data_IF_652238558215
#
_entry.id   IF_652238558215
#
_cell.length_a   1.000
_cell.length_b   1.000
_cell.length_c   1.000
_cell.angle_alpha   90.00
_cell.angle_beta   90.00
_cell.angle_gamma   90.00
#
_symmetry.space_group_name_H-M   'P 1'
#
loop_
_entity.id
_entity.type
_entity.pdbx_description
1 polymer ?
#
# COMPACT_ATOMS: atom_id res chain seq x y z
N UNK A 1 11.61 -3.29 19.69
CA UNK A 1 9.95 -4.15 19.37
C UNK A 1 9.93 -3.67 17.76
N UNK A 2 9.86 -4.87 17.54
CA UNK A 2 9.58 -5.31 15.55
C UNK A 2 8.13 -4.71 15.59
N UNK A 3 7.84 -4.19 14.16
CA UNK A 3 6.93 -3.40 13.46
C UNK A 3 6.82 -4.06 11.99
N UNK A 4 5.66 -4.87 11.68
CA UNK A 4 5.64 -5.73 10.66
C UNK A 4 4.82 -5.37 9.95
N UNK A 5 4.58 -5.02 8.47
CA UNK A 5 4.13 -4.68 7.72
C UNK A 5 3.63 -5.53 7.07
N UNK A 6 1.69 -5.73 6.62
CA UNK A 6 0.61 -6.54 5.68
C UNK A 6 0.56 -5.96 4.76
N UNK A 7 -0.21 -6.63 3.58
CA UNK A 7 -1.26 -5.40 3.42
C UNK A 7 -2.57 -6.27 2.96
N UNK A 8 -2.64 -7.27 1.66
CA UNK A 8 -4.05 -7.76 1.51
C UNK A 8 -3.64 -9.31 2.47
N UNK A 9 -4.25 -10.14 3.02
CA UNK A 9 -4.48 -11.74 3.94
C UNK A 9 -5.36 -12.12 2.41
N UNK A 10 -4.81 -13.69 1.83
CA UNK A 10 -5.79 -14.42 1.64
C UNK A 10 -6.06 -14.36 0.26
N UNK A 11 -5.62 -13.80 -0.19
CA UNK A 11 -6.06 -12.93 -1.85
C UNK A 11 -4.84 -13.81 -3.24
N UNK A 12 -3.70 -14.14 -2.88
CA UNK A 12 -2.32 -14.82 -3.33
C UNK A 12 -3.01 -15.19 -5.34
N UNK A 13 -3.67 -15.92 -4.90
CA UNK A 13 -4.43 -16.93 -6.19
C UNK A 13 -5.52 -15.91 -7.14
N UNK A 14 -6.00 -14.98 -6.32
CA UNK A 14 -6.16 -14.26 -7.35
C UNK A 14 -6.14 -13.43 -8.69
N UNK A 15 -6.45 -13.57 -9.85
CA UNK A 15 -6.01 -12.32 -10.96
C UNK A 15 -5.64 -11.05 -10.85
N UNK A 16 -5.83 -10.86 -9.63
CA UNK A 16 -4.97 -9.71 -9.22
C UNK A 16 -3.51 -9.57 -9.89
N UNK A 17 -2.92 -8.36 -10.00
CA UNK A 17 -1.98 -8.08 -10.70
C UNK A 17 -1.33 -7.94 -9.58
N UNK A 18 -1.58 -7.56 -8.33
CA UNK A 18 -0.62 -6.76 -7.07
C UNK A 18 -0.95 -8.01 -6.25
N UNK A 19 -0.96 -9.35 -6.41
CA UNK A 19 -1.62 -10.46 -6.13
C UNK A 19 0.11 -11.19 -4.80
N UNK A 20 1.36 -10.32 -5.32
CA UNK A 20 2.30 -10.42 -4.19
C UNK A 20 2.62 -9.58 -3.26
N UNK A 21 1.53 -8.73 -3.39
CA UNK A 21 1.26 -7.77 -1.61
C UNK A 21 0.27 -8.92 -0.73
N UNK A 22 -0.18 -9.71 -1.28
CA UNK A 22 -0.79 -11.27 -0.36
C UNK A 22 -0.07 -11.56 0.36
N UNK A 23 -0.59 -11.82 1.69
CA UNK A 23 0.00 -13.01 2.32
C UNK A 23 -0.88 -14.17 2.51
N UNK A 24 -0.67 -15.42 1.80
CA UNK A 24 -1.50 -16.17 1.96
C UNK A 24 -2.50 -16.53 3.65
N UNK A 25 -3.69 -17.48 3.30
CA UNK A 25 -4.11 -17.15 4.88
C UNK A 25 -3.43 -18.32 5.40
N UNK A 26 -2.67 -19.27 5.32
CA UNK A 26 -2.16 -20.47 5.58
C UNK A 26 -0.70 -19.79 6.20
N UNK A 27 0.08 -19.08 5.85
CA UNK A 27 1.25 -18.31 5.81
C UNK A 27 0.69 -17.62 7.39
N UNK A 28 -0.10 -16.74 7.05
CA UNK A 28 -0.72 -15.49 8.01
C UNK A 28 -1.39 -16.33 9.74
N UNK A 29 -2.34 -17.65 9.21
CA UNK A 29 -2.53 -18.26 10.65
C UNK A 29 -1.29 -18.90 11.10
N UNK A 30 -0.80 -19.33 10.73
CA UNK A 30 0.43 -20.39 11.12
C UNK A 30 1.81 -18.88 11.65
N UNK A 31 1.50 -17.94 11.52
CA UNK A 31 2.52 -17.16 11.88
C UNK A 31 1.85 -16.81 13.14
N UNK A 32 0.32 -16.41 13.36
CA UNK A 32 -0.10 -16.20 14.38
C UNK A 32 -0.37 -17.26 15.33
N UNK A 33 0.09 -18.36 15.01
CA UNK A 33 0.05 -19.53 15.51
C UNK A 33 1.37 -19.74 16.66
N UNK A 34 1.98 -19.38 15.81
CA UNK A 34 3.40 -19.08 16.58
C UNK A 34 3.80 -18.24 17.05
N UNK A 35 3.35 -16.58 16.98
CA UNK A 35 3.37 -15.98 18.10
C UNK A 35 3.13 -16.29 19.42
N UNK A 36 1.51 -17.21 19.37
CA UNK A 36 1.04 -17.33 20.59
C UNK A 36 1.92 -18.41 21.17
N UNK A 37 2.00 -18.83 20.31
CA UNK A 37 3.31 -20.32 21.11
C UNK A 37 4.20 -20.19 21.80
N UNK A 38 5.23 -19.17 20.98
CA UNK A 38 6.37 -18.40 21.66
C UNK A 38 6.14 -17.04 22.69
N UNK A 39 4.97 -17.00 22.68
CA UNK A 39 4.63 -16.01 23.97
C UNK A 39 4.70 -14.52 23.66
N UNK A 40 4.60 -14.12 22.49
CA UNK A 40 4.55 -12.70 21.94
C UNK A 40 3.37 -12.19 22.09
N UNK A 41 3.07 -10.97 22.64
CA UNK A 41 2.05 -10.30 22.57
C UNK A 41 2.34 -9.21 21.63
N UNK A 42 0.72 -8.96 20.98
CA UNK A 42 0.72 -7.82 19.78
C UNK A 42 0.31 -6.68 20.68
N UNK A 43 0.82 -5.61 20.38
CA UNK A 43 0.45 -4.15 20.76
C UNK A 43 -0.06 -3.02 19.68
N UNK A 44 -0.80 -2.25 19.53
CA UNK A 44 -0.86 -0.65 19.21
C UNK A 44 0.08 0.24 19.01
N UNK A 45 -0.02 0.64 18.06
CA UNK A 45 1.10 2.07 17.68
C UNK A 45 1.23 2.97 19.01
N UNK A 46 0.18 2.93 20.07
CA UNK A 46 0.15 4.02 21.10
C UNK A 46 1.09 3.30 21.92
N UNK A 47 0.88 1.99 22.24
CA UNK A 47 2.26 1.33 23.19
C UNK A 47 3.17 1.29 22.94
N UNK A 48 3.72 1.19 21.39
CA UNK A 48 4.85 1.16 20.80
C UNK A 48 5.42 2.82 20.92
N UNK A 49 4.80 3.78 20.93
CA UNK A 49 5.76 4.83 20.90
C UNK A 49 5.39 5.39 22.10
N UNK A 50 4.97 4.96 23.56
CA UNK A 50 4.69 5.36 24.57
C UNK A 50 5.95 4.55 25.30
N UNK A 51 6.30 3.29 24.93
CA UNK A 51 7.53 2.10 24.92
C UNK A 51 8.78 2.34 24.47
N UNK A 52 8.97 3.36 23.57
CA UNK A 52 10.49 3.50 23.47
C UNK A 52 11.19 4.47 24.44
N UNK A 53 11.57 4.01 25.15
CA UNK A 53 12.41 4.73 25.47
C UNK A 53 14.06 3.75 25.55
N UNK A 54 15.24 4.95 25.49
CA UNK A 54 16.63 4.38 25.37
C UNK A 54 16.86 3.10 26.38
N UNK A 55 16.62 2.07 26.08
CA UNK A 55 17.37 0.92 26.57
C UNK A 55 17.06 -0.33 25.76
N UNK A 56 18.32 -0.99 25.94
CA UNK A 56 18.75 -2.45 25.41
C UNK A 56 18.20 -3.61 25.77
N UNK A 57 16.75 -3.12 26.54
CA UNK A 57 15.86 -4.38 26.51
C UNK A 57 15.18 -5.04 25.79
N UNK A 58 16.51 -5.89 25.08
CA UNK A 58 15.15 -6.84 23.84
C UNK A 58 15.10 -8.24 24.29
N UNK A 59 14.55 -7.91 25.60
CA UNK A 59 13.92 -9.04 26.46
C UNK A 59 12.13 -9.47 26.25
N UNK A 60 11.40 -8.22 25.64
CA UNK A 60 10.00 -7.80 25.49
C UNK A 60 9.53 -8.59 24.32
N UNK A 61 8.64 -9.98 24.12
CA UNK A 61 8.22 -9.94 23.47
C UNK A 61 7.29 -9.92 22.81
N UNK A 62 7.07 -8.32 21.85
CA UNK A 62 6.06 -7.65 21.70
C UNK A 62 6.44 -7.26 20.12
N UNK A 63 5.23 -7.17 19.49
CA UNK A 63 5.15 -7.10 18.25
C UNK A 63 4.51 -6.16 17.71
N UNK A 64 4.38 -5.19 16.68
CA UNK A 64 3.04 -4.63 15.92
C UNK A 64 2.70 -4.93 14.28
N UNK A 65 1.61 -5.44 14.58
CA UNK A 65 0.79 -5.86 13.41
C UNK A 65 0.20 -4.59 12.73
N UNK A 66 1.10 -4.29 11.42
CA UNK A 66 0.05 -3.22 10.92
C UNK A 66 -0.53 -3.81 9.20
N UNK A 67 -1.02 -3.27 8.99
CA UNK A 67 -1.93 -3.19 7.39
C UNK A 67 -1.96 -2.31 6.81
N UNK A 68 -1.87 -2.31 5.49
CA UNK A 68 -1.91 -1.18 4.86
C UNK A 68 -2.83 -0.77 3.67
N UNK A 69 -3.41 0.27 2.81
CA UNK A 69 -4.43 -0.04 1.69
C UNK A 69 -6.01 0.38 2.47
N UNK A 70 -6.23 -0.80 3.20
CA UNK A 70 -7.55 -0.95 3.92
C UNK A 70 -8.13 -2.25 3.05
N UNK A 71 -7.95 -3.20 2.65
CA UNK A 71 -8.36 -4.18 1.74
C UNK A 71 -9.15 -4.86 2.12
N UNK A 72 -10.31 -5.47 1.91
CA UNK A 72 -11.81 -5.83 2.40
C UNK A 72 -10.88 -7.06 3.37
N UNK A 73 -10.02 -7.73 2.69
CA UNK A 73 -9.75 -9.10 2.99
C UNK A 73 -9.30 -8.87 4.62
N UNK A 74 -9.10 -7.99 4.91
CA UNK A 74 -8.68 -7.56 6.29
C UNK A 74 -9.79 -7.44 7.26
N UNK A 75 -10.36 -7.19 7.18
CA UNK A 75 -12.37 -7.68 7.44
C UNK A 75 -12.70 -9.04 7.34
N UNK A 76 -12.13 -9.83 6.09
CA UNK A 76 -12.71 -11.28 6.15
C UNK A 76 -12.02 -12.26 6.20
N UNK A 77 -10.35 -12.12 6.56
CA UNK A 77 -9.56 -12.86 6.87
C UNK A 77 -8.73 -12.12 7.96
N UNK A 78 -8.19 -11.68 8.22
CA UNK A 78 -7.06 -11.14 9.31
C UNK A 78 -7.69 -10.63 10.44
N UNK A 79 -9.01 -9.97 10.59
CA UNK A 79 -9.62 -9.56 11.98
C UNK A 79 -10.02 -10.96 12.61
N UNK A 80 -10.73 -11.45 11.87
CA UNK A 80 -11.32 -13.24 12.67
C UNK A 80 -10.23 -13.77 13.14
N UNK A 81 -8.85 -13.89 12.23
CA UNK A 81 -7.67 -14.71 12.65
C UNK A 81 -6.82 -13.81 13.76
N UNK A 82 -6.87 -13.03 14.13
CA UNK A 82 -6.16 -12.24 15.26
C UNK A 82 -7.22 -12.50 16.27
N UNK A 83 -8.58 -11.77 16.26
CA UNK A 83 -9.53 -11.94 17.20
C UNK A 83 -9.60 -14.02 17.54
N UNK A 84 -9.50 -14.53 17.05
CA UNK A 84 -8.94 -16.09 17.30
C UNK A 84 -8.18 -16.45 18.29
N UNK A 85 -6.56 -15.53 18.12
CA UNK A 85 -5.33 -15.86 19.02
C UNK A 85 -5.37 -14.79 19.87
N UNK A 86 -6.24 -13.73 19.99
CA UNK A 86 -6.38 -12.52 21.09
C UNK A 86 -4.93 -11.85 20.73
N UNK A 87 -4.66 -12.02 19.32
CA UNK A 87 -3.74 -10.66 18.64
C UNK A 87 -4.53 -9.32 18.84
N UNK A 88 -3.79 -8.48 18.11
CA UNK A 88 -4.28 -6.81 17.76
C UNK A 88 -3.36 -6.44 16.44
N UNK A 89 -4.06 -5.06 16.11
CA UNK A 89 -3.40 -5.18 15.37
C UNK A 89 -3.66 -3.72 14.46
N UNK A 90 -2.93 -2.93 13.71
CA UNK A 90 -3.14 -1.95 13.26
C UNK A 90 -3.85 -1.85 11.41
N UNK A 91 -4.62 -1.19 10.94
CA UNK A 91 -5.03 -0.87 9.68
C UNK A 91 -4.58 0.68 9.33
N UNK A 92 -4.07 1.39 8.50
CA UNK A 92 -3.70 2.24 7.92
C UNK A 92 -4.60 2.60 6.70
N UNK A 93 -5.56 3.42 7.03
CA UNK A 93 -6.77 3.68 5.64
C UNK A 93 -6.65 4.53 4.90
N UNK A 94 -7.18 4.56 3.58
CA UNK A 94 -7.40 5.59 2.88
C UNK A 94 -8.53 5.95 2.13
N UNK A 95 -9.32 7.40 2.88
CA UNK A 95 -10.74 7.48 2.66
C UNK A 95 -11.45 7.81 1.27
N UNK A 96 -10.11 7.80 0.06
CA UNK A 96 -11.18 7.31 -0.91
C UNK A 96 -10.59 6.16 -1.59
N UNK A 97 -10.19 5.07 -1.09
CA UNK A 97 -10.40 3.71 -0.95
C UNK A 97 -11.44 3.28 -0.59
N UNK A 98 -12.54 3.77 0.52
CA UNK A 98 -13.36 3.27 1.13
C UNK A 98 -14.96 2.84 0.64
N UNK A 99 -14.70 1.70 0.50
CA UNK A 99 -15.75 1.18 -0.58
C UNK A 99 -17.41 1.96 0.09
N UNK A 100 -18.28 2.44 -0.84
CA UNK A 100 -19.37 3.26 -1.07
C UNK A 100 -20.64 2.68 -0.27
N UNK A 101 -20.56 1.21 -0.17
CA UNK A 101 -21.99 0.13 0.40
C UNK A 101 -21.59 0.17 2.43
N UNK A 102 -22.96 0.45 2.49
CA UNK A 102 -22.74 0.55 4.36
C UNK A 102 -23.64 -1.17 5.02
N UNK A 103 -23.05 -2.14 3.95
CA UNK A 103 -23.25 -3.50 4.15
C UNK A 103 -22.13 -4.16 4.89
N UNK A 104 -22.16 -4.27 5.98
CA UNK A 104 -20.92 -5.29 6.65
C UNK A 104 -21.12 -6.85 5.91
N UNK A 105 -20.26 -6.84 5.19
CA UNK A 105 -19.91 -8.10 4.39
C UNK A 105 -19.86 -9.56 5.22
N UNK A 106 -19.96 -10.53 5.00
CA UNK A 106 -19.46 -11.45 5.93
C UNK A 106 -18.29 -11.95 6.20
N UNK A 107 -17.48 -12.80 6.91
CA UNK A 107 -16.04 -12.85 7.10
C UNK A 107 -15.70 -14.10 7.76
N UNK A 108 -14.47 -14.90 8.21
CA UNK A 108 -14.10 -16.14 8.51
C UNK A 108 -15.08 -16.17 9.62
N UNK A 109 -15.47 -15.57 10.70
CA UNK A 109 -16.43 -15.83 11.59
C UNK A 109 -18.05 -16.47 11.60
N UNK A 110 -18.64 -16.10 10.28
CA UNK A 110 -19.73 -16.27 9.67
C UNK A 110 -19.63 -17.56 9.59
N UNK A 111 -18.23 -18.21 8.89
CA UNK A 111 -17.94 -19.86 8.52
C UNK A 111 -17.81 -20.38 9.01
N UNK A 112 -16.75 -20.31 10.26
CA UNK A 112 -16.93 -21.38 11.54
C UNK A 112 -18.04 -21.39 12.47
N UNK A 113 -18.96 -20.17 12.15
CA UNK A 113 -20.47 -20.34 12.93
C UNK A 113 -20.88 -21.30 12.06
N UNK A 114 -20.77 -21.65 10.98
CA UNK A 114 -21.54 -22.56 10.12
C UNK A 114 -23.14 -21.35 9.28
N UNK A 115 -22.89 -20.04 9.49
CA UNK A 115 -23.85 -19.39 8.83
C UNK A 115 -23.91 -19.71 6.98
N UNK A 116 -22.19 -19.82 6.72
CA UNK A 116 -21.96 -19.45 5.64
C UNK A 116 -21.31 -20.86 5.10
N UNK A 117 -21.14 -21.11 3.92
CA UNK A 117 -20.32 -21.84 3.56
C UNK A 117 -18.74 -20.97 2.71
N UNK A 118 -17.33 -21.71 2.78
CA UNK A 118 -15.86 -20.65 2.93
C UNK A 118 -16.24 -19.98 1.80
N UNK A 119 -16.82 -20.39 0.54
CA UNK A 119 -16.57 -20.31 -0.97
C UNK A 119 -17.58 -19.43 -1.55
N UNK A 120 -18.47 -18.82 -0.46
CA UNK A 120 -19.51 -17.68 -0.46
C UNK A 120 -18.81 -16.18 0.23
N UNK A 121 -17.73 -16.45 0.31
CA UNK A 121 -17.00 -14.86 0.91
C UNK A 121 -16.50 -14.50 -0.82
N UNK A 122 -16.70 -13.03 0.02
CA UNK A 122 -16.09 -11.90 -1.37
C UNK A 122 -14.73 -11.55 -0.72
N UNK A 123 -13.46 -11.72 -0.67
CA UNK A 123 -12.92 -10.45 -0.10
C UNK A 123 -12.22 -10.13 -0.98
N UNK A 124 -12.22 -9.78 -2.09
CA UNK A 124 -11.43 -8.39 -3.05
C UNK A 124 -12.31 -7.31 -2.71
N UNK A 125 -11.74 -6.52 -3.26
CA UNK A 125 -12.22 -5.13 -2.62
C UNK A 125 -11.34 -4.09 -1.72
N UNK A 126 -11.91 -3.15 -1.01
CA UNK A 126 -11.97 -2.44 0.24
C UNK A 126 -12.91 -2.49 1.05
N UNK A 127 -12.69 -1.88 2.25
CA UNK A 127 -13.30 -1.66 3.69
C UNK A 127 -14.59 -0.43 3.32
N UNK A 128 -15.47 -1.08 3.77
CA UNK A 128 -16.46 -0.07 3.89
C UNK A 128 -16.59 0.46 5.38
N UNK A 129 -17.41 1.42 5.70
CA UNK A 129 -17.42 2.36 6.88
C UNK A 129 -18.24 1.58 7.65
N UNK A 130 -18.93 0.42 7.58
CA UNK A 130 -19.66 0.12 8.62
C UNK A 130 -18.90 -1.42 9.24
N UNK A 131 -17.94 -1.64 8.25
CA UNK A 131 -17.05 -2.87 8.71
C UNK A 131 -15.35 -1.75 9.53
N UNK A 132 -15.12 -0.52 9.01
CA UNK A 132 -14.02 0.32 9.84
C UNK A 132 -14.81 0.38 11.17
N UNK A 133 -15.88 0.55 11.48
CA UNK A 133 -16.49 1.03 12.81
C UNK A 133 -16.63 -0.25 13.73
N UNK A 134 -17.04 -1.53 13.04
CA UNK A 134 -16.84 -2.74 13.71
C UNK A 134 -15.19 -2.97 13.82
N UNK A 135 -14.74 -2.88 12.99
CA UNK A 135 -12.92 -3.14 13.24
C UNK A 135 -12.59 -2.50 14.27
N UNK A 136 -12.55 -1.05 14.31
CA UNK A 136 -11.98 -0.06 15.79
C UNK A 136 -12.76 -0.27 17.13
N UNK A 137 -13.73 -0.64 17.27
CA UNK A 137 -14.92 -1.02 17.85
C UNK A 137 -14.07 -2.25 19.04
N UNK A 138 -13.51 -3.41 18.32
CA UNK A 138 -13.68 -4.49 18.51
C UNK A 138 -12.55 -4.70 19.44
N UNK A 139 -11.56 -3.36 19.86
CA UNK A 139 -10.35 -4.02 20.84
C UNK A 139 -9.58 -4.69 19.88
N UNK A 140 -9.37 -5.16 18.74
CA UNK A 140 -8.62 -6.10 17.94
C UNK A 140 -7.69 -5.43 17.25
N UNK A 141 -8.10 -4.55 16.79
CA UNK A 141 -7.95 -3.45 15.00
C UNK A 141 -7.90 -2.19 15.89
N UNK A 142 -7.05 -1.55 15.64
CA UNK A 142 -6.90 0.33 15.57
C UNK A 142 -6.93 0.70 13.98
N UNK A 143 -7.30 1.97 14.04
CA UNK A 143 -7.52 2.24 12.81
C UNK A 143 -6.41 3.68 12.62
N UNK A 144 -5.68 3.83 11.50
CA UNK A 144 -4.65 4.62 11.19
C UNK A 144 -5.12 5.30 10.29
N UNK A 145 -4.34 6.43 9.56
CA UNK A 145 -4.24 7.10 8.50
C UNK A 145 -3.16 6.76 7.50
N UNK A 146 -3.83 6.25 6.43
CA UNK A 146 -2.80 6.16 5.30
C UNK A 146 -2.48 7.60 4.03
N UNK A 147 -3.12 8.83 4.71
CA UNK A 147 -3.21 9.89 3.60
C UNK A 147 -4.43 9.80 2.75
N UNK A 148 -4.96 10.57 2.16
CA UNK A 148 -5.98 10.65 1.45
C UNK A 148 -6.48 9.61 0.29
N UNK A 149 -5.65 9.90 -0.84
CA UNK A 149 -5.71 9.56 -2.30
C UNK A 149 -5.00 8.45 -2.77
N UNK A 150 -3.88 7.68 -1.91
CA UNK A 150 -2.63 7.00 -2.48
C UNK A 150 -2.22 7.16 -3.72
N UNK A 151 -2.71 8.82 -4.11
CA UNK A 151 -2.27 8.88 -5.41
C UNK A 151 -0.78 8.74 -6.30
N UNK A 152 -0.74 8.74 -6.98
CA UNK A 152 0.59 8.88 -7.68
C UNK A 152 0.38 10.29 -8.80
N UNK A 153 1.36 11.33 -9.47
CA UNK A 153 1.27 12.44 -10.14
C UNK A 153 2.07 12.60 -11.36
N UNK A 154 2.30 12.76 -12.53
CA UNK A 154 3.11 13.12 -13.32
C UNK A 154 3.95 14.32 -12.16
N UNK A 155 4.98 14.18 -12.31
CA UNK A 155 6.43 15.32 -12.08
C UNK A 155 7.16 16.08 -12.93
N UNK A 156 7.08 15.95 -14.61
CA UNK A 156 7.63 16.39 -15.16
C UNK A 156 7.56 15.97 -16.85
N UNK A 157 7.57 16.63 -17.87
CA UNK A 157 7.21 16.21 -18.75
C UNK A 157 7.45 15.39 -19.49
N UNK A 158 8.50 14.38 -19.33
CA UNK A 158 9.55 13.03 -19.89
C UNK A 158 8.67 12.41 -20.13
N UNK A 159 8.14 11.78 -20.69
CA UNK A 159 7.70 10.89 -21.47
C UNK A 159 8.21 9.25 -20.97
N UNK A 160 8.25 8.39 -20.56
CA UNK A 160 7.83 7.09 -20.03
C UNK A 160 8.02 5.99 -20.62
N UNK A 161 6.15 6.22 -21.01
CA UNK A 161 5.67 4.71 -21.68
C UNK A 161 4.23 5.49 -22.24
N UNK A 162 3.73 4.73 -22.79
CA UNK A 162 2.60 4.83 -23.39
C UNK A 162 1.31 4.13 -22.20
N UNK A 163 -0.07 4.54 -22.34
CA UNK A 163 -0.45 4.04 -21.83
C UNK A 163 -1.76 3.06 -22.94
N UNK A 164 -1.71 1.53 -22.74
CA UNK A 164 -2.28 0.75 -23.89
C UNK A 164 -3.48 -0.46 -23.30
N UNK A 165 -3.66 0.11 -21.61
CA UNK A 165 -4.81 -1.05 -20.58
C UNK A 165 -3.79 -1.82 -19.70
N UNK A 166 -2.27 -1.55 -19.70
CA UNK A 166 -1.38 -2.38 -18.54
C UNK A 166 -1.85 -1.92 -17.68
N UNK A 167 -2.21 -3.03 -16.62
CA UNK A 167 -2.64 -3.30 -15.48
C UNK A 167 -1.30 -2.47 -14.46
N UNK A 168 -0.46 -2.23 -14.46
CA UNK A 168 0.70 -2.04 -13.73
C UNK A 168 0.55 -0.10 -13.76
N UNK A 169 -0.40 0.20 -14.24
CA UNK A 169 -0.76 2.10 -14.46
C UNK A 169 -2.55 2.31 -13.78
N UNK A 170 -2.65 1.24 -13.38
CA UNK A 170 -4.34 1.13 -12.48
C UNK A 170 -4.30 2.84 -12.00
N UNK A 171 -3.16 3.52 -11.66
CA UNK A 171 -3.55 4.69 -10.56
C UNK A 171 -3.80 5.72 -11.79
N UNK A 172 -3.54 5.50 -13.47
CA UNK A 172 -4.49 6.15 -14.44
C UNK A 172 -5.82 6.34 -14.28
N UNK A 173 -6.36 4.88 -14.73
CA UNK A 173 -7.83 5.29 -13.96
C UNK A 173 -8.24 6.02 -12.88
N UNK A 174 -7.30 5.79 -11.81
CA UNK A 174 -7.90 6.14 -10.43
C UNK A 174 -7.73 8.00 -10.50
N UNK A 175 -7.65 8.50 -11.31
CA UNK A 175 -7.21 9.89 -11.54
C UNK A 175 -8.42 10.48 -12.58
N UNK A 176 -8.54 9.85 -13.15
CA UNK A 176 -9.85 9.83 -14.15
C UNK A 176 -10.86 9.86 -13.56
N UNK A 177 -11.47 8.95 -12.59
CA UNK A 177 -12.55 8.06 -12.09
C UNK A 177 -12.19 7.80 -10.68
N UNK A 178 -11.64 9.25 -10.03
CA UNK A 178 -11.68 9.09 -8.36
C UNK A 178 -12.96 8.40 -7.78
N UNK A 179 -14.18 8.29 -8.45
CA UNK A 179 -15.17 7.81 -8.01
C UNK A 179 -15.14 6.08 -7.86
N UNK A 180 -14.27 5.51 -8.85
CA UNK A 180 -14.36 4.26 -8.80
C UNK A 180 -12.70 3.40 -8.38
N UNK A 181 -12.50 4.17 -7.49
CA UNK A 181 -10.90 3.74 -6.56
C UNK A 181 -11.18 2.65 -6.24
N UNK A 182 -12.22 2.56 -5.11
CA UNK A 182 -12.42 1.64 -4.00
C UNK A 182 -12.90 0.05 -4.96
N UNK A 183 -13.21 0.25 -6.58
CA UNK A 183 -13.23 -1.17 -7.26
C UNK A 183 -12.30 -1.55 -7.94
N UNK A 184 -10.64 -1.18 -7.81
CA UNK A 184 -9.92 -1.21 -8.82
C UNK A 184 -9.45 -2.77 -9.03
N UNK A 185 -9.57 -3.29 -7.80
CA UNK A 185 -9.38 -4.75 -7.87
C UNK A 185 -10.47 -5.77 -8.45
N UNK A 186 -11.65 -5.09 -8.64
CA UNK A 186 -12.83 -6.15 -8.78
C UNK A 186 -13.27 -5.37 -10.21
N UNK A 187 -13.05 -4.59 -10.47
CA UNK A 187 -13.92 -3.77 -11.94
C UNK A 187 -12.52 -3.54 -13.30
N UNK A 188 -13.13 -4.25 -14.45
CA UNK A 188 -11.80 -4.21 -15.17
C UNK A 188 -11.94 -2.19 -15.41
N UNK A 189 -10.91 -1.39 -15.21
CA UNK A 189 -11.19 -0.14 -15.11
C UNK A 189 -10.13 0.84 -16.61
N UNK A 190 -9.87 -0.35 -17.48
CA UNK A 190 -8.87 -0.17 -18.50
C UNK A 190 -9.61 0.73 -19.52
N UNK A 191 -11.00 1.08 -19.57
CA UNK A 191 -11.36 1.89 -20.50
C UNK A 191 -11.23 3.15 -19.41
N UNK A 192 -11.31 3.96 -18.81
CA UNK A 192 -11.37 5.16 -17.96
C UNK A 192 -10.39 6.12 -18.37
N UNK A 193 -8.85 5.40 -19.20
CA UNK A 193 -8.17 6.27 -19.38
C UNK A 193 -7.85 5.85 -21.28
N UNK A 194 -7.60 6.76 -22.23
CA UNK A 194 -8.02 6.88 -23.64
C UNK A 194 -6.43 6.11 -23.95
N UNK A 195 -6.41 5.26 -24.58
CA UNK A 195 -5.44 4.38 -25.47
C UNK A 195 -4.91 5.22 -26.15
N UNK A 196 -3.21 5.54 -25.84
CA UNK A 196 -1.96 6.33 -26.60
C UNK A 196 -1.60 7.39 -26.06
N UNK A 197 -2.82 7.58 -24.48
CA UNK A 197 -2.32 8.66 -24.03
C UNK A 197 -0.60 8.64 -22.58
N UNK A 198 0.08 9.35 -23.23
CA UNK A 198 1.47 9.77 -22.57
C UNK A 198 1.45 9.26 -20.81
N UNK A 199 2.27 8.44 -20.40
CA UNK A 199 2.72 8.23 -19.47
C UNK A 199 3.95 9.07 -19.19
N UNK A 200 3.75 10.55 -18.54
CA UNK A 200 5.38 11.18 -18.33
C UNK A 200 5.66 10.63 -16.84
N UNK A 201 6.79 10.73 -16.66
CA UNK A 201 7.72 10.89 -15.85
C UNK A 201 6.60 10.93 -14.13
N UNK A 202 6.84 10.01 -13.63
CA UNK A 202 5.56 10.49 -12.46
C UNK A 202 6.09 9.85 -10.99
N UNK A 203 5.82 10.26 -10.01
CA UNK A 203 5.83 10.08 -8.16
C UNK A 203 4.71 10.32 -7.43
N UNK A 204 4.67 9.96 -6.35
CA UNK A 204 3.79 9.95 -5.00
C UNK A 204 3.35 10.88 -4.97
N UNK A 205 2.05 11.29 -4.38
CA UNK A 205 1.79 12.33 -4.22
C UNK A 205 2.32 13.10 -3.19
N UNK A 206 2.35 12.92 -2.29
CA UNK A 206 2.92 13.31 -1.36
C UNK A 206 4.86 13.93 -1.33
N UNK A 207 5.56 13.53 -2.47
CA UNK A 207 6.72 13.22 -2.65
C UNK A 207 7.44 14.30 -3.54
N UNK A 208 6.25 15.03 -4.14
CA UNK A 208 6.46 15.91 -5.86
C UNK A 208 5.30 16.85 -6.00
N UNK A 209 6.04 18.54 -6.57
CA UNK A 209 5.56 19.16 -7.33
C UNK A 209 4.68 18.51 -8.86
N UNK A 210 3.36 18.72 -8.52
CA UNK A 210 2.61 18.05 -9.94
C UNK A 210 3.16 19.45 -11.52
N UNK A 211 3.03 18.10 -12.08
CA UNK A 211 3.21 18.42 -13.62
C UNK A 211 1.59 18.08 -14.25
N UNK A 212 1.14 19.38 -14.94
CA UNK A 212 -0.13 18.84 -15.79
C UNK A 212 -0.15 19.23 -17.33
N UNK A 213 0.16 17.80 -17.91
CA UNK A 213 0.37 17.80 -19.42
C UNK A 213 -0.79 18.75 -19.87
N UNK A 214 -0.32 19.20 -21.21
CA UNK A 214 -0.86 20.10 -21.64
C UNK A 214 -2.41 18.68 -22.53
N UNK A 215 -3.64 19.56 -22.81
CA UNK A 215 -4.88 18.20 -22.67
C UNK A 215 -4.54 18.47 -24.73
N UNK A 216 -4.04 19.26 -24.96
CA UNK A 216 -4.11 19.09 -26.60
C UNK A 216 -2.91 18.19 -26.88
N UNK A 217 -1.95 18.05 -25.86
CA UNK A 217 -1.15 16.66 -26.47
C UNK A 217 -1.95 15.62 -25.97
N UNK A 218 -2.09 15.54 -25.07
CA UNK A 218 -3.63 13.81 -24.93
C UNK A 218 -4.22 13.31 -25.77
N UNK A 219 -5.00 14.94 -26.18
CA UNK A 219 -5.76 14.54 -27.70
C UNK A 219 -5.19 14.14 -28.32
N UNK A 220 -3.92 14.56 -29.29
CA UNK A 220 -3.37 14.50 -30.22
C UNK A 220 -2.47 12.87 -30.29
N UNK A 221 -1.98 12.51 -28.87
CA UNK A 221 -1.95 11.50 -28.50
C UNK A 221 -2.60 10.27 -28.50
N UNK A 222 -3.86 10.22 -28.07
CA UNK A 222 -5.32 9.39 -28.50
C UNK A 222 -5.68 9.08 -29.87
N UNK A 223 -5.80 10.77 -30.74
CA UNK A 223 -5.99 10.24 -31.86
C UNK A 223 -5.14 9.58 -33.14
N UNK A 224 -3.63 10.04 -32.68
CA UNK A 224 -2.65 8.99 -33.54
C UNK A 224 -2.42 7.90 -33.22
N UNK A 225 -2.79 7.44 -31.87
CA UNK A 225 -2.45 6.43 -31.69
C UNK A 225 -4.17 4.75 -32.38
N UNK A 226 -4.96 5.58 -32.21
CA UNK A 226 -6.29 4.92 -33.55
C UNK A 226 -5.70 4.86 -34.68
N UNK A 227 -4.91 5.92 -35.34
CA UNK A 227 -4.83 5.70 -36.55
C UNK A 227 -3.55 4.73 -37.49
N UNK A 228 -2.59 4.60 -36.54
CA UNK A 228 -1.13 3.96 -36.53
C UNK A 228 -1.69 2.35 -36.43
N UNK A 229 -1.68 1.92 -37.84
CA UNK A 229 -1.18 -0.32 -37.60
C UNK A 229 0.07 -0.39 -37.18
N UNK A 230 0.80 0.15 -36.95
CA UNK A 230 2.22 -0.56 -35.87
C UNK A 230 1.98 -0.09 -34.62
N UNK A 231 0.68 -0.37 -34.18
CA UNK A 231 0.84 -0.70 -32.92
C UNK A 231 2.42 -0.91 -31.69
N UNK A 232 2.75 -1.69 -32.29
CA UNK A 232 4.11 -2.35 -31.84
C UNK A 232 5.03 -1.82 -31.02
N UNK A 233 5.65 -0.32 -31.95
CA UNK A 233 6.86 0.06 -31.76
C UNK A 233 6.55 1.41 -30.69
N UNK A 234 6.28 0.89 -30.00
CA UNK A 234 6.85 2.39 -28.26
C UNK A 234 6.94 3.38 -28.72
N UNK A 235 8.25 3.08 -29.21
CA UNK A 235 9.76 3.97 -29.15
C UNK A 235 9.58 5.25 -30.08
N UNK A 236 8.92 4.38 -31.34
CA UNK A 236 8.40 5.39 -32.43
C UNK A 236 7.78 6.55 -31.87
N UNK A 237 6.31 5.96 -31.60
CA UNK A 237 4.99 6.88 -30.93
C UNK A 237 5.68 8.01 -30.11
N UNK A 238 6.69 7.03 -28.68
CA UNK A 238 7.43 8.41 -27.95
C UNK A 238 8.03 9.31 -29.00
N UNK A 239 9.26 8.74 -29.50
CA UNK A 239 9.91 10.13 -30.18
C UNK A 239 8.62 11.05 -31.00
N UNK A 240 7.79 10.37 -31.30
CA UNK A 240 6.75 11.79 -32.15
C UNK A 240 5.89 12.42 -31.26
N UNK A 241 5.57 12.04 -29.99
CA UNK A 241 5.34 13.01 -29.15
C UNK A 241 6.16 13.86 -28.76
N UNK A 242 7.47 13.09 -28.33
CA UNK A 242 8.17 13.94 -27.97
C UNK A 242 8.77 15.90 -28.85
N UNK A 243 8.83 15.26 -30.18
CA UNK A 243 9.07 16.06 -31.10
C UNK A 243 7.74 17.29 -30.82
N UNK A 244 6.79 17.31 -30.09
CA UNK A 244 5.90 18.47 -30.12
C UNK A 244 5.49 19.09 -28.68
N UNK A 245 6.52 18.18 -27.60
CA UNK A 245 6.02 18.78 -25.85
C UNK A 245 6.76 20.12 -26.09
N UNK A 246 7.59 20.85 -27.14
CA UNK A 246 7.95 22.09 -27.49
C UNK A 246 6.76 22.76 -27.31
N UNK A 247 6.01 22.80 -28.32
CA UNK A 247 4.48 23.47 -28.40
C UNK A 247 3.28 22.75 -27.39
N UNK A 248 3.60 22.22 -26.66
CA UNK A 248 2.22 21.57 -25.60
C UNK A 248 3.53 21.37 -24.27
N UNK A 249 3.57 22.63 -23.86
CA UNK A 249 4.63 22.24 -22.52
C UNK A 249 4.16 22.23 -21.32
N UNK A 250 2.87 22.18 -21.15
CA UNK A 250 2.15 21.46 -19.77
C UNK A 250 2.77 23.20 -19.05
N UNK A 251 2.02 22.78 -17.62
CA UNK A 251 1.89 23.01 -16.20
C UNK A 251 2.62 22.63 -15.33
N UNK A 252 2.99 23.41 -14.15
CA UNK A 252 3.75 23.21 -12.72
C UNK A 252 2.57 23.54 -11.85
N UNK A 253 2.43 22.86 -10.93
CA UNK A 253 1.53 22.98 -9.83
C UNK A 253 2.14 24.23 -8.95
N UNK A 254 1.31 25.20 -8.62
CA UNK A 254 1.56 26.42 -7.59
C UNK A 254 1.84 25.86 -6.48
N UNK A 255 2.75 26.75 -5.95
CA UNK A 255 2.58 26.60 -4.09
C UNK A 255 2.21 26.66 -3.17
N UNK A 256 0.76 26.83 -3.53
CA UNK A 256 -0.09 27.11 -3.12
C UNK A 256 -1.52 25.97 -3.17
N UNK A 257 -1.55 25.31 -4.38
CA UNK A 257 -1.83 24.14 -4.72
C UNK A 257 -1.18 23.23 -4.60
N UNK A 258 -0.12 22.87 -4.52
CA UNK A 258 0.67 22.15 -3.81
C UNK A 258 0.65 21.96 -2.17
N UNK A 259 0.58 22.80 -1.35
CA UNK A 259 0.50 23.18 -0.16
C UNK A 259 -1.01 22.80 -0.30
N UNK A 260 -2.23 23.10 -0.74
CA UNK A 260 -3.84 22.78 -0.42
C UNK A 260 -3.80 21.40 -0.66
N UNK A 261 -2.68 20.67 -2.18
CA UNK A 261 -3.04 19.10 -2.35
C UNK A 261 -2.55 18.28 -1.15
N UNK A 262 -1.50 18.56 -0.35
CA UNK A 262 -0.69 18.26 1.08
C UNK A 262 -1.71 18.33 2.05
N UNK A 263 -2.55 18.92 2.30
CA UNK A 263 -2.87 19.49 3.59
C UNK A 263 -4.78 18.58 3.15
N UNK A 264 -5.17 18.49 1.93
CA UNK A 264 -6.20 17.58 2.00
C UNK A 264 -5.75 16.34 2.02
N UNK A 265 -4.37 15.83 1.26
CA UNK A 265 -4.28 14.22 1.91
C UNK A 265 -3.54 13.69 3.38
N UNK A 266 -3.22 15.07 4.12
CA UNK A 266 -2.81 14.71 5.55
C UNK A 266 -3.55 15.10 6.49
N UNK A 267 -4.59 16.65 6.35
CA UNK A 267 -5.35 16.84 7.60
C UNK A 267 -6.93 16.43 7.18
N UNK A 268 -7.44 16.23 6.05
CA UNK A 268 -8.85 15.96 5.47
C UNK A 268 -8.76 14.57 5.60
N UNK A 269 -7.97 14.06 5.31
CA UNK A 269 -8.09 12.65 5.43
C UNK A 269 -8.09 12.21 7.21
N UNK A 270 -7.32 12.89 8.05
CA UNK A 270 -7.41 12.76 9.43
C UNK A 270 -8.93 13.49 10.19
N UNK A 271 -9.06 14.23 9.54
CA UNK A 271 -10.17 14.98 10.02
C UNK A 271 -11.59 13.66 10.25
N UNK A 272 -11.70 13.52 8.23
CA UNK A 272 -12.72 12.31 8.04
C UNK A 272 -12.93 10.80 8.98
N UNK A 273 -11.32 10.59 9.16
CA UNK A 273 -11.59 9.31 9.86
C UNK A 273 -11.51 9.62 11.81
N UNK A 274 -11.23 10.67 12.06
CA UNK A 274 -11.70 11.03 13.37
C UNK A 274 -12.78 11.47 13.81
N UNK A 275 -13.71 12.21 12.97
CA UNK A 275 -15.41 11.96 12.92
C UNK A 275 -15.87 11.01 13.16
N UNK A 276 -15.61 10.07 12.03
CA UNK A 276 -16.47 8.57 11.34
C UNK A 276 -15.96 8.25 12.47
N UNK A 277 -14.66 8.07 13.29
CA UNK A 277 -14.75 7.15 14.26
C UNK A 277 -14.91 7.69 15.84
N UNK A 278 -15.08 8.86 15.95
CA UNK A 278 -14.94 9.30 17.15
C UNK A 278 -13.55 9.02 18.07
N UNK A 279 -12.21 9.17 17.32
CA UNK A 279 -11.68 8.93 18.52
C UNK A 279 -10.19 9.55 17.41
N UNK A 280 -8.76 9.98 18.31
CA UNK A 280 -7.35 10.54 17.69
C UNK A 280 -7.10 9.09 16.42
N UNK A 281 -6.79 9.88 15.84
CA UNK A 281 -5.79 9.46 14.66
C UNK A 281 -4.18 9.74 14.28
N UNK A 282 -3.40 9.45 15.23
CA UNK A 282 -2.31 9.92 16.04
C UNK A 282 -1.19 9.66 14.52
N UNK A 283 -1.01 8.28 14.29
CA UNK A 283 0.06 7.71 13.32
C UNK A 283 -0.47 7.48 11.56
N UNK A 284 0.54 7.84 10.85
CA UNK A 284 0.59 8.09 9.86
C UNK A 284 1.27 6.97 9.24
N UNK A 285 0.90 6.40 7.87
CA UNK A 285 1.87 5.24 6.68
C UNK A 285 1.79 6.00 5.60
N UNK A 286 2.67 6.55 4.88
CA UNK A 286 3.33 7.22 3.98
C UNK A 286 2.64 5.96 2.35
N UNK A 287 1.82 6.31 1.37
CA UNK A 287 1.41 5.89 0.29
C UNK A 287 2.84 5.53 -0.05
N UNK A 288 2.77 4.32 -0.61
CA UNK A 288 4.32 3.54 -1.45
C UNK A 288 5.66 4.05 -0.82
N UNK A 289 5.70 5.09 0.80
CA UNK A 289 6.65 5.55 1.32
C UNK A 289 7.20 6.70 0.34
N UNK A 290 6.72 7.86 -0.02
CA UNK A 290 6.27 8.99 -1.32
C UNK A 290 6.11 10.20 0.02
N UNK A 291 7.14 10.68 0.40
CA UNK A 291 7.36 12.40 1.02
C UNK A 291 8.54 13.12 0.50
N UNK A 292 8.22 13.97 1.48
CA UNK A 292 9.20 15.04 1.14
C UNK A 292 9.32 16.07 2.31
N UNK A 293 10.16 17.20 2.95
CA UNK A 293 10.53 17.77 3.83
C UNK A 293 8.78 18.58 4.00
N UNK A 294 8.44 18.96 3.34
CA UNK A 294 7.17 19.73 3.34
C UNK A 294 6.24 18.46 3.91
N UNK A 295 6.27 17.77 3.20
CA UNK A 295 4.71 16.90 3.18
C UNK A 295 5.15 16.32 4.84
N UNK A 296 6.33 15.78 5.42
CA UNK A 296 6.29 15.81 6.70
C UNK A 296 6.29 16.72 8.03
N UNK A 297 6.70 18.14 7.20
CA UNK A 297 6.34 19.30 8.41
C UNK A 297 4.57 19.50 8.75
N UNK A 298 3.91 19.70 7.14
CA UNK A 298 2.44 19.31 7.54
C UNK A 298 1.76 17.88 8.55
N UNK A 299 2.17 17.01 8.00
CA UNK A 299 1.93 15.93 8.78
C UNK A 299 2.40 16.19 10.22
N UNK A 300 3.40 16.98 10.88
CA UNK A 300 3.10 17.08 11.88
C UNK A 300 2.56 18.34 12.60
N UNK A 301 2.37 19.01 11.77
CA UNK A 301 1.34 20.67 11.51
C UNK A 301 -0.36 19.72 12.25
N UNK A 302 -0.41 18.47 10.94
CA UNK A 302 -1.86 18.07 11.07
C UNK A 302 -1.68 16.86 12.58
N UNK A 303 -0.35 17.06 13.20
CA UNK A 303 -0.81 16.22 14.81
C UNK A 303 -0.36 15.11 14.73
N UNK A 304 -0.01 14.34 13.93
CA UNK A 304 0.47 13.19 13.84
C UNK A 304 1.88 13.05 14.53
N UNK A 305 1.94 12.22 15.62
CA UNK A 305 2.99 11.72 16.72
C UNK A 305 4.20 10.72 15.71
N UNK A 306 3.34 10.33 15.20
CA UNK A 306 4.82 9.09 14.30
C UNK A 306 4.47 8.78 13.09
N UNK A 307 5.28 8.28 11.98
CA UNK A 307 4.72 8.06 10.55
C UNK A 307 6.00 6.90 10.31
N UNK A 308 5.68 6.15 9.74
CA UNK A 308 6.60 5.21 8.57
C UNK A 308 7.39 5.85 8.04
N UNK A 309 8.67 5.58 7.53
CA UNK A 309 9.51 6.00 6.65
C UNK A 309 10.08 4.97 5.95
N UNK A 310 10.18 5.29 4.81
CA UNK A 310 10.77 4.29 3.44
C UNK A 310 11.99 4.37 3.71
N UNK A 311 13.08 3.11 4.31
CA UNK A 311 14.59 3.04 3.77
C UNK A 311 15.18 3.88 2.20
N UNK A 312 14.61 3.94 1.63
CA UNK A 312 14.85 4.30 -0.09
C UNK A 312 15.61 5.87 0.43
N UNK A 313 14.51 6.84 1.40
CA UNK A 313 14.30 8.39 1.49
C UNK A 313 15.20 8.90 2.39
N UNK A 314 15.82 8.15 3.03
CA UNK A 314 16.85 7.99 4.39
C UNK A 314 17.06 9.39 5.03
N UNK A 315 17.93 10.01 3.51
CA UNK A 315 18.53 11.08 3.69
C UNK A 315 17.85 12.62 3.22
N UNK A 316 16.66 12.60 3.06
CA UNK A 316 15.28 13.68 2.78
C UNK A 316 14.48 13.98 4.14
N UNK A 317 15.37 13.55 5.24
CA UNK A 317 14.40 14.10 6.71
C UNK A 317 15.58 14.99 7.65
N UNK A 318 15.53 15.91 8.13
CA UNK A 318 16.21 16.46 9.14
C UNK A 318 16.40 15.19 10.67
N UNK A 319 17.16 15.70 10.77
CA UNK A 319 17.84 14.38 12.33
C UNK A 319 17.05 14.77 13.11
N UNK A 320 16.12 15.66 13.68
CA UNK A 320 15.38 16.20 14.99
C UNK A 320 14.22 16.89 14.23
N UNK A 321 13.16 16.15 14.76
CA UNK A 321 11.44 16.82 14.55
C UNK A 321 10.65 16.77 15.87
N UNK A 322 11.92 16.81 17.19
CA UNK A 322 11.01 16.66 18.29
C UNK A 322 10.63 15.56 18.71
N UNK A 323 9.38 15.14 19.28
CA UNK A 323 9.08 14.17 19.70
C UNK A 323 8.17 13.30 18.59
N UNK A 324 8.44 13.53 17.51
CA UNK A 324 8.01 12.94 16.34
C UNK A 324 9.14 11.69 15.70
N UNK A 325 8.08 10.21 15.81
CA UNK A 325 9.00 8.96 15.45
C UNK A 325 9.09 8.52 14.51
N UNK A 326 9.93 7.97 13.79
CA UNK A 326 9.94 7.16 12.84
C UNK A 326 9.43 5.62 13.12
N UNK A 327 8.33 5.37 12.66
CA UNK A 327 8.29 3.80 12.71
C UNK A 327 8.88 3.04 11.76
N UNK A 328 9.64 2.06 11.85
CA UNK A 328 10.44 1.31 11.10
C UNK A 328 9.65 -0.27 10.84
N UNK A 329 9.58 -0.11 9.77
CA UNK A 329 8.88 -1.36 9.50
C UNK A 329 9.28 -2.74 9.16
N UNK A 330 9.07 -3.80 8.72
CA UNK A 330 9.67 -4.80 8.19
C UNK A 330 8.72 -5.43 7.41
N UNK A 331 8.68 -5.69 6.05
CA UNK A 331 7.78 -6.25 5.25
C UNK A 331 7.72 -7.68 5.03
N UNK A 332 6.38 -8.30 4.98
CA UNK A 332 5.92 -9.90 5.42
C UNK A 332 5.07 -10.09 4.00
N UNK A 333 5.47 -10.94 3.50
CA UNK A 333 4.81 -11.30 2.46
C UNK A 333 5.29 -12.91 2.03
N UNK A 334 4.26 -13.52 1.15
CA UNK A 334 4.43 -15.24 0.91
C UNK A 334 5.11 -15.53 -0.22
N UNK A 335 5.60 -14.20 -0.67
CA UNK A 335 6.91 -14.11 -2.06
C UNK A 335 8.34 -13.93 -1.50
N UNK A 336 9.05 -14.37 -2.63
CA UNK A 336 10.52 -14.01 -2.75
C UNK A 336 10.55 -13.45 -4.27
N UNK A 337 10.83 -11.58 -4.36
CA UNK A 337 11.03 -11.13 -5.47
C UNK A 337 12.73 -11.45 -6.15
N UNK A 338 12.53 -11.97 -7.29
CA UNK A 338 13.81 -12.16 -8.40
C UNK A 338 13.81 -10.39 -9.10
N UNK A 339 15.13 -10.45 -10.39
CA UNK A 339 14.92 -9.03 -11.14
C UNK A 339 13.88 -9.59 -12.33
N UNK A 340 13.37 -10.61 -12.20
CA UNK A 340 12.34 -11.26 -13.53
C UNK A 340 11.28 -10.98 -12.97
N UNK A 341 10.82 -11.59 -11.94
CA UNK A 341 9.34 -11.76 -11.23
C UNK A 341 9.68 -11.90 -9.51
N UNK A 342 8.12 -12.55 -9.34
CA UNK A 342 7.96 -12.70 -7.75
C UNK A 342 7.25 -14.68 -7.71
N UNK A 343 8.27 -15.46 -6.90
CA UNK A 343 8.06 -16.26 -7.04
C UNK A 343 7.48 -16.70 -5.25
N UNK A 344 6.36 -17.53 -5.38
CA UNK A 344 5.40 -18.40 -3.87
C UNK A 344 6.19 -19.07 -3.38
N UNK A 345 6.26 -18.90 -2.28
CA UNK A 345 6.82 -20.00 -1.11
C UNK A 345 5.78 -20.74 -0.63
N UNK A 346 5.77 -22.18 -0.80
CA UNK A 346 4.64 -23.43 -0.42
C UNK A 346 4.42 -23.38 0.95
N UNK A 347 6.09 -23.12 1.71
CA UNK A 347 6.13 -23.66 3.19
C UNK A 347 5.36 -22.25 4.29
N UNK A 348 4.59 -23.31 4.38
CA UNK A 348 3.69 -22.34 5.66
C UNK A 348 4.85 -21.23 6.55
N UNK A 349 5.31 -22.32 7.08
CA UNK A 349 6.63 -21.86 7.89
C UNK A 349 7.55 -20.67 7.42
N UNK A 350 7.56 -20.10 5.72
CA UNK A 350 7.97 -18.66 5.51
C UNK A 350 8.00 -17.98 6.08
N UNK A 351 6.86 -17.32 6.72
CA UNK A 351 6.64 -16.61 7.54
C UNK A 351 6.96 -16.36 8.55
N UNK A 352 7.13 -17.39 9.12
CA UNK A 352 8.02 -17.07 10.68
C UNK A 352 9.53 -17.29 10.07
N UNK A 353 9.75 -18.06 9.36
CA UNK A 353 11.60 -16.99 8.73
C UNK A 353 11.86 -16.21 8.38
N UNK A 354 11.00 -15.53 7.63
CA UNK A 354 11.13 -13.87 7.43
C UNK A 354 11.00 -12.85 8.56
N UNK A 355 10.04 -13.38 9.30
CA UNK A 355 10.39 -13.00 10.63
C UNK A 355 11.95 -12.92 11.29
N UNK A 356 11.81 -14.33 11.68
CA UNK A 356 13.44 -14.33 12.37
C UNK A 356 14.45 -13.87 11.66
N UNK A 357 14.20 -13.58 10.19
CA UNK A 357 15.48 -13.43 9.26
C UNK A 357 15.27 -11.63 10.00
N UNK A 358 14.07 -11.13 9.80
CA UNK A 358 14.46 -9.33 10.19
C UNK A 358 14.70 -9.32 11.61
N UNK A 359 14.60 -10.22 12.45
CA UNK A 359 14.94 -10.29 13.84
C UNK A 359 16.44 -10.04 13.86
N UNK A 360 17.27 -10.83 12.80
CA UNK A 360 18.32 -10.81 12.53
C UNK A 360 19.30 -12.42 12.68
N UNK A 361 18.23 -13.36 12.97
CA UNK A 361 18.53 -14.89 12.78
C UNK A 361 19.29 -15.35 12.09
N UNK A 362 20.71 -15.27 12.22
CA UNK A 362 21.39 -15.83 11.06
C UNK A 362 21.21 -16.61 10.09
N UNK A 363 21.02 -17.81 10.54
CA UNK A 363 20.48 -18.94 10.06
C UNK A 363 19.61 -18.89 8.83
N UNK A 364 18.23 -17.90 9.23
CA UNK A 364 17.45 -17.81 8.39
C UNK A 364 17.72 -16.36 7.34
N UNK A 365 18.57 -15.84 7.66
CA UNK A 365 19.43 -14.71 6.85
C UNK A 365 20.03 -15.42 5.93
N UNK A 366 20.58 -16.66 6.45
CA UNK A 366 21.46 -17.48 5.48
C UNK A 366 20.46 -18.13 3.88
N UNK A 367 19.38 -18.92 4.58
CA UNK A 367 18.63 -19.81 4.13
C UNK A 367 17.74 -19.16 2.82
N UNK A 368 16.94 -17.54 3.89
CA UNK A 368 16.64 -16.66 2.68
C UNK A 368 17.33 -16.06 1.15
N UNK A 369 18.61 -15.96 1.61
CA UNK A 369 19.94 -15.79 0.68
C UNK A 369 20.01 -16.60 -0.23
N UNK A 370 19.98 -18.35 0.32
CA UNK A 370 20.24 -18.79 -0.80
C UNK A 370 19.28 -19.41 -1.47
N UNK A 371 18.05 -19.33 -0.77
CA UNK A 371 16.48 -19.47 -1.94
C UNK A 371 16.93 -18.48 -2.85
N UNK A 372 16.90 -17.17 -2.32
CA UNK A 372 16.20 -15.99 -3.29
C UNK A 372 17.89 -16.29 -4.35
N UNK A 373 19.28 -16.62 -4.25
CA UNK A 373 20.18 -17.06 -5.32
C UNK A 373 19.56 -18.16 -6.15
N UNK A 374 19.05 -19.36 -5.54
CA UNK A 374 18.70 -20.15 -6.38
C UNK A 374 17.45 -19.91 -7.43
N UNK A 375 16.47 -19.06 -7.05
CA UNK A 375 15.35 -18.96 -7.73
C UNK A 375 16.20 -17.49 -9.00
N UNK A 376 16.80 -16.83 -8.72
CA UNK A 376 18.06 -16.05 -9.73
C UNK A 376 18.56 -16.46 -10.65
N UNK A 377 19.01 -17.77 -9.93
CA UNK A 377 19.67 -18.67 -11.54
C UNK A 377 18.65 -19.65 -11.96
N UNK A 378 17.56 -19.56 -11.51
CA UNK A 378 16.40 -20.63 -12.46
C UNK A 378 15.80 -19.73 -13.43
N UNK A 379 15.88 -18.47 -12.87
CA UNK A 379 15.13 -17.33 -13.63
C UNK A 379 15.90 -16.93 -14.74
N UNK A 380 17.16 -17.11 -14.86
CA UNK A 380 18.02 -16.63 -15.89
C UNK A 380 18.31 -18.18 -17.17
N UNK A 381 17.97 -19.23 -16.21
CA UNK A 381 18.01 -20.90 -17.02
C UNK A 381 16.72 -20.92 -17.93
N UNK A 382 15.66 -20.12 -17.79
CA UNK A 382 14.29 -20.70 -18.02
C UNK A 382 13.97 -19.41 -19.50
N UNK A 383 14.90 -18.07 -19.56
CA UNK A 383 14.97 -17.37 -20.45
C UNK A 383 15.72 -17.59 -21.20
#
# INVERSE_FOLDING_TARGET
MSVLMFHSIGCENENWYRNWLSVSLDHFENFCKFLVKENYETVFLEEWYNNTPNSNDNSSKQVVLTFDDGYLDNWVYAYPILKKYNLKGTIFINPEFIDGSNKVRNNLNDVWDKKIKKNQLSPLGFLNWAEIKKLDKSGVIDIQSHSMSHNFYFKSNKIKDIYTGQPHYDWMPWINRPDRKPYYNIEDQEKYVPKGSPIFEFDRALGLRRYFPDDELIKYASEIYSDIKDKKDKTIFINKLNKKLSAYSGTYESDEDMDKRYRYELFESKNILEEKLNKKVEYLCWPGGGYNELSVELSIAAGYKASTFSTKNKDLIKTDYGDYKNIKRHAMTSFISTSTKNHYIKSTNFLINLFKYHQGKSLNKNLYRANKLGLMILDKIIK
#
